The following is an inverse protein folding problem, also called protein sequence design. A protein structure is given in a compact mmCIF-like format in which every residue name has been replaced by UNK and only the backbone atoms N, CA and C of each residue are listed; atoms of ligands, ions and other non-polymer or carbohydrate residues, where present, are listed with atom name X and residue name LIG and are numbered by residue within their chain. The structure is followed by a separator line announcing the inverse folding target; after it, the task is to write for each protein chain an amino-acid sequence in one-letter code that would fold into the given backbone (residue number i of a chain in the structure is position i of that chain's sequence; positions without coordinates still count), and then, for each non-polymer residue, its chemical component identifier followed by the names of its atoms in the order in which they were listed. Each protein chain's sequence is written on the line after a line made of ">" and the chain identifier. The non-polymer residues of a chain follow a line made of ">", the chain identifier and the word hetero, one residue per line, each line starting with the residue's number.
data_IF_982169612638
#
_entry.id   IF_982169612638
#
_cell.length_a   1.000
_cell.length_b   1.000
_cell.length_c   1.000
_cell.angle_alpha   90.00
_cell.angle_beta   90.00
_cell.angle_gamma   90.00
#
_symmetry.space_group_name_H-M   'P 1'
#
loop_
_entity.id
_entity.type
_entity.pdbx_description
1 polymer ?
#
# COMPACT_ATOMS: atom_id res chain seq x y z
N UNK A 1 15.05 -14.18 -19.56
CA UNK A 1 14.94 -12.76 -18.55
C UNK A 1 16.30 -11.97 -18.17
N UNK A 2 16.13 -10.66 -18.38
CA UNK A 2 17.73 -10.06 -18.05
C UNK A 2 16.98 -9.00 -17.31
N UNK A 3 17.02 -9.14 -15.71
CA UNK A 3 16.28 -7.91 -14.58
C UNK A 3 17.83 -7.34 -14.05
N UNK A 4 17.71 -5.64 -13.97
CA UNK A 4 18.83 -5.32 -13.39
C UNK A 4 19.04 -5.15 -11.91
N UNK A 5 17.89 -5.20 -11.78
CA UNK A 5 17.97 -5.55 -9.82
C UNK A 5 18.21 -6.83 -9.44
N UNK A 6 18.64 -6.65 -8.53
CA UNK A 6 18.92 -8.07 -7.82
C UNK A 6 17.55 -8.87 -7.20
N UNK A 7 16.57 -8.19 -7.85
CA UNK A 7 15.01 -9.22 -7.07
C UNK A 7 14.18 -8.49 -8.43
N UNK A 8 13.21 -9.60 -8.83
CA UNK A 8 12.13 -9.49 -9.37
C UNK A 8 11.05 -8.49 -9.01
N UNK A 9 10.26 -8.17 -10.42
CA UNK A 9 8.75 -7.46 -9.65
C UNK A 9 9.05 -5.83 -10.03
N UNK A 10 10.31 -5.25 -10.07
CA UNK A 10 10.14 -4.07 -10.83
C UNK A 10 9.64 -3.54 -9.58
N UNK A 11 8.22 -2.26 -10.46
CA UNK A 11 7.90 -1.01 -9.53
C UNK A 11 7.28 -2.05 -8.16
N UNK A 12 6.37 -3.64 -8.76
CA UNK A 12 6.23 -4.30 -7.59
C UNK A 12 7.01 -4.33 -6.21
N UNK A 13 7.00 -4.00 -5.36
CA UNK A 13 7.89 -4.28 -4.11
C UNK A 13 7.61 -4.38 -3.45
N UNK A 14 7.96 -4.87 -2.16
CA UNK A 14 7.86 -4.80 -0.44
C UNK A 14 9.36 -4.70 -0.14
N UNK A 15 9.07 -3.32 0.60
CA UNK A 15 10.00 -3.26 2.05
C UNK A 15 10.00 -3.64 3.28
N UNK A 16 10.80 -4.51 3.55
CA UNK A 16 10.99 -5.09 4.98
C UNK A 16 11.80 -4.79 5.80
N UNK A 17 11.97 -5.05 7.33
CA UNK A 17 13.13 -4.28 8.08
C UNK A 17 14.49 -5.70 7.40
N UNK A 18 15.74 -4.94 6.95
CA UNK A 18 16.59 -5.17 6.49
C UNK A 18 16.83 -4.61 4.83
N UNK A 19 16.14 -4.35 4.33
CA UNK A 19 16.54 -3.80 3.40
C UNK A 19 16.94 -2.61 3.49
N UNK A 20 17.73 -2.25 2.11
CA UNK A 20 18.62 -1.00 2.12
C UNK A 20 18.71 -0.41 0.75
N UNK A 21 18.17 0.70 0.43
CA UNK A 21 17.40 1.43 -0.63
C UNK A 21 18.71 2.69 -1.05
N UNK A 22 19.51 3.21 -2.29
CA UNK A 22 19.88 4.25 -2.51
C UNK A 22 18.96 5.12 -3.54
N UNK A 23 18.77 5.75 -3.29
CA UNK A 23 17.91 6.92 -4.04
C UNK A 23 18.93 7.22 -5.16
N UNK A 24 18.40 8.29 -6.48
CA UNK A 24 19.14 8.71 -7.39
C UNK A 24 20.06 9.93 -6.72
N UNK A 25 19.70 10.06 -5.59
CA UNK A 25 20.44 11.27 -5.30
C UNK A 25 21.36 10.94 -4.48
N UNK A 26 21.96 9.89 -4.30
CA UNK A 26 22.71 8.84 -3.13
C UNK A 26 22.65 8.70 -2.07
N UNK A 27 21.59 9.40 -1.24
CA UNK A 27 20.70 8.64 -0.08
C UNK A 27 20.36 7.71 0.52
N UNK A 28 20.63 6.89 0.97
CA UNK A 28 20.43 5.79 1.23
C UNK A 28 19.75 5.53 2.50
N UNK A 29 18.68 5.37 2.36
CA UNK A 29 17.41 4.25 3.35
C UNK A 29 17.58 2.89 4.29
N UNK A 30 18.07 2.77 5.04
CA UNK A 30 18.18 1.30 5.42
C UNK A 30 16.30 1.40 6.37
N UNK A 31 15.87 -0.15 6.03
CA UNK A 31 14.62 0.12 6.58
C UNK A 31 14.46 -1.13 7.99
N UNK A 32 14.12 -0.29 8.73
CA UNK A 32 13.94 -1.06 10.20
C UNK A 32 12.64 -1.36 10.72
N UNK A 33 11.89 -1.89 10.24
CA UNK A 33 10.63 -2.60 10.28
C UNK A 33 11.23 -3.99 10.86
N UNK A 34 9.95 -3.69 12.50
CA UNK A 34 9.86 -4.90 13.16
C UNK A 34 9.70 -6.19 12.48
N UNK A 35 10.03 -7.46 12.81
CA UNK A 35 9.80 -8.62 12.12
C UNK A 35 8.15 -8.79 11.54
N UNK A 36 8.16 -9.19 10.21
CA UNK A 36 6.43 -9.41 10.00
C UNK A 36 5.95 -8.02 9.38
N UNK A 37 6.75 -6.67 9.67
CA UNK A 37 6.21 -5.38 9.05
C UNK A 37 6.62 -4.96 7.63
N UNK A 38 5.87 -4.60 6.76
CA UNK A 38 6.30 -4.26 6.01
C UNK A 38 5.62 -3.24 5.38
N UNK A 39 6.03 -2.75 4.09
CA UNK A 39 5.40 -1.46 3.51
C UNK A 39 5.04 -1.98 1.64
N UNK A 40 4.40 -1.57 0.91
CA UNK A 40 4.24 -1.90 -0.39
C UNK A 40 4.50 -0.28 -1.38
N UNK A 41 5.83 0.59 -1.40
CA UNK A 41 5.30 1.83 -2.17
C UNK A 41 5.61 1.74 -3.78
N UNK A 42 5.03 0.43 -4.05
CA UNK A 42 4.37 0.79 -5.77
C UNK A 42 2.99 0.13 -5.35
N UNK A 43 2.83 -1.06 -6.34
CA UNK A 43 1.33 -1.53 -6.22
C UNK A 43 0.78 -2.09 -5.03
N UNK A 44 -0.36 -2.01 -4.06
CA UNK A 44 -0.57 -1.78 -2.98
C UNK A 44 -1.68 -2.77 -2.85
N UNK A 45 -2.77 -2.73 -3.58
CA UNK A 45 -4.43 -3.19 -3.84
C UNK A 45 -4.49 -4.11 -4.97
N UNK A 46 -5.23 -4.95 -4.95
CA UNK A 46 -5.82 -5.40 -6.15
C UNK A 46 -7.31 -5.61 -6.35
N UNK A 47 -8.01 -4.51 -6.95
CA UNK A 47 -9.20 -4.49 -7.30
C UNK A 47 -9.94 -5.81 -7.73
N UNK A 48 -11.14 -6.23 -7.00
CA UNK A 48 -11.29 -7.57 -7.77
C UNK A 48 -12.29 -7.98 -8.87
N UNK A 49 -12.23 -6.52 -9.52
CA UNK A 49 -12.36 -7.46 -11.00
C UNK A 49 -11.30 -7.27 -12.18
N UNK A 50 -9.68 -7.17 -11.44
CA UNK A 50 -8.51 -7.12 -11.93
C UNK A 50 -8.27 -8.71 -12.49
N UNK A 51 -9.32 -9.55 -13.48
CA UNK A 51 -8.94 -11.02 -13.32
C UNK A 51 -7.91 -11.46 -14.07
N UNK A 52 -6.81 -10.72 -14.45
CA UNK A 52 -5.68 -11.27 -14.63
C UNK A 52 -4.95 -11.57 -13.52
N UNK A 53 -4.71 -10.67 -12.46
CA UNK A 53 -3.63 -10.81 -11.71
C UNK A 53 -4.15 -11.60 -10.35
N UNK A 54 -5.69 -11.46 -10.36
CA UNK A 54 -6.39 -12.39 -9.51
C UNK A 54 -6.60 -13.76 -9.95
N UNK A 55 -6.37 -14.22 -11.40
CA UNK A 55 -6.13 -15.53 -11.80
C UNK A 55 -4.55 -16.42 -11.89
N UNK A 56 -3.37 -15.37 -11.46
CA UNK A 56 -2.15 -15.36 -11.16
C UNK A 56 -1.79 -16.00 -9.93
N UNK A 57 -2.65 -15.37 -8.89
CA UNK A 57 -2.71 -15.29 -7.29
C UNK A 57 -3.59 -16.73 -7.33
N UNK A 58 -4.30 -17.16 -7.96
CA UNK A 58 -5.06 -18.66 -7.68
C UNK A 58 -3.92 -19.49 -8.26
N UNK A 59 -3.83 -19.36 -9.79
CA UNK A 59 -2.93 -20.07 -10.28
C UNK A 59 -1.02 -20.70 -9.78
N UNK A 60 -0.86 -19.91 -8.30
CA UNK A 60 0.41 -19.99 -7.82
C UNK A 60 0.41 -20.21 -6.29
N UNK A 61 -0.78 -20.18 -5.64
CA UNK A 61 -1.65 -20.45 -4.65
C UNK A 61 -1.12 -19.19 -3.91
N UNK A 62 -0.53 -17.57 -4.11
CA UNK A 62 -0.31 -16.86 -3.37
C UNK A 62 -1.79 -16.27 -2.60
N UNK A 63 -1.53 -16.27 -1.00
CA UNK A 63 -2.74 -15.99 -0.35
C UNK A 63 -2.92 -14.05 -0.63
N UNK A 64 -4.64 -13.92 -0.26
CA UNK A 64 -4.50 -12.84 -0.69
C UNK A 64 -5.47 -12.14 1.02
N UNK A 65 -5.08 -11.32 0.80
CA UNK A 65 -5.92 -10.59 1.92
C UNK A 65 -6.86 -9.37 1.91
N UNK A 66 -7.96 -9.37 2.85
CA UNK A 66 -8.40 -7.91 2.74
C UNK A 66 -8.19 -6.68 3.01
N UNK A 67 -7.78 -5.85 1.59
CA UNK A 67 -7.60 -4.11 1.54
C UNK A 67 -8.59 -3.27 1.88
N UNK A 68 -8.58 -2.59 3.19
CA UNK A 68 -9.49 -1.68 3.52
C UNK A 68 -9.55 -0.43 2.76
N UNK A 69 -10.10 0.14 1.74
CA UNK A 69 -9.42 1.21 1.24
C UNK A 69 -10.17 2.49 2.05
N UNK A 70 -11.27 1.93 2.48
CA UNK A 70 -12.03 3.16 2.84
C UNK A 70 -12.71 2.51 4.43
N UNK A 71 -12.46 3.75 5.10
CA UNK A 71 -12.64 3.54 6.57
C UNK A 71 -14.18 4.58 6.94
N UNK A 72 -15.32 4.46 6.72
CA UNK A 72 -15.87 5.11 7.03
C UNK A 72 -16.33 5.95 8.64
N UNK A 73 -15.62 5.07 9.64
CA UNK A 73 -15.20 5.61 11.05
C UNK A 73 -14.06 6.01 11.05
N UNK A 74 -13.71 6.85 9.93
CA UNK A 74 -12.76 7.82 10.10
C UNK A 74 -12.93 9.24 10.25
N UNK A 75 -12.06 10.05 11.05
CA UNK A 75 -12.35 11.63 10.99
C UNK A 75 -11.92 11.79 10.07
N UNK A 76 -12.79 12.89 9.49
CA UNK A 76 -12.45 14.36 8.26
C UNK A 76 -12.07 15.33 9.31
N UNK A 77 -11.11 16.67 9.32
CA UNK A 77 -11.46 17.48 9.59
C UNK A 77 -10.90 18.68 8.34
N UNK A 78 -11.61 19.66 8.81
CA UNK A 78 -11.40 20.90 7.90
C UNK A 78 -11.78 22.12 8.97
N UNK A 79 -10.89 23.16 8.78
CA UNK A 79 -11.00 24.37 9.60
C UNK A 79 -12.37 25.30 8.96
N UNK A 80 -12.30 25.14 7.86
CA UNK A 80 -13.16 25.68 6.73
C UNK A 80 -14.36 24.91 6.70
N UNK A 81 -14.90 24.19 7.72
CA UNK A 81 -16.29 23.32 7.41
C UNK A 81 -17.01 22.59 8.88
N UNK A 82 -17.88 22.71 9.13
CA UNK A 82 -18.52 21.81 10.31
C UNK A 82 -18.15 22.48 11.66
N UNK A 83 -18.04 24.51 11.62
CA UNK A 83 -17.33 24.91 12.84
C UNK A 83 -15.99 24.54 13.33
N UNK A 84 -14.81 23.75 12.24
CA UNK A 84 -13.66 23.11 12.67
C UNK A 84 -14.12 21.87 13.67
N UNK A 85 -14.82 21.14 13.66
CA UNK A 85 -14.86 19.82 14.41
C UNK A 85 -15.07 18.95 13.35
N UNK A 86 -14.40 18.17 13.64
CA UNK A 86 -13.67 16.75 13.15
C UNK A 86 -15.42 16.00 12.59
N UNK A 87 -15.39 15.57 11.68
CA UNK A 87 -16.74 14.57 11.32
C UNK A 87 -16.69 13.63 10.36
N UNK A 88 -16.94 12.15 11.40
CA UNK A 88 -16.83 11.20 10.67
C UNK A 88 -17.14 11.13 9.43
N UNK A 89 -16.39 10.24 8.36
CA UNK A 89 -16.74 9.78 6.85
C UNK A 89 -17.99 9.61 6.92
N UNK A 90 -18.48 8.68 6.82
CA UNK A 90 -19.89 8.57 7.22
C UNK A 90 -20.72 9.74 6.96
N UNK A 91 -21.00 10.71 7.74
CA UNK A 91 -21.72 12.08 8.05
C UNK A 91 -20.94 13.19 7.05
N UNK A 92 -20.09 13.00 6.59
CA UNK A 92 -19.70 13.67 5.47
C UNK A 92 -20.06 13.21 4.04
N UNK A 93 -19.68 12.09 4.07
CA UNK A 93 -20.13 11.22 2.40
C UNK A 93 -21.49 10.47 2.66
N UNK A 94 -22.53 11.07 2.26
CA UNK A 94 -23.83 10.77 2.46
C UNK A 94 -24.41 11.14 0.51
N UNK A 95 -23.63 9.64 0.15
CA UNK A 95 -24.57 9.40 -1.31
C UNK A 95 -25.20 7.61 -0.34
#
# INVERSE_FOLDING_TARGET
>A
VLEYNARAGGRNWSLRGGDTYTELGGETQHCEFAPGQYINPGPWRLPHHHRGILGYCRQFNIPLENFVQVNYNAYLHSTAAADGKPQRYRAVRAD
#
